data_IF_571189686489
#
_entry.id   IF_571189686489
#
_cell.length_a   1.000
_cell.length_b   1.000
_cell.length_c   1.000
_cell.angle_alpha   90.00
_cell.angle_beta   90.00
_cell.angle_gamma   90.00
#
_symmetry.space_group_name_H-M   'P 1'
#
loop_
_entity.id
_entity.type
_entity.pdbx_description
1 polymer ?
#
# COMPACT_ATOMS: atom_id res chain seq x y z
N UNK A 1 71.87 4.00 -8.48
CA UNK A 1 71.55 4.92 -9.17
C UNK A 1 70.50 3.89 -9.95
N UNK A 2 69.05 4.38 -9.65
CA UNK A 2 67.91 4.08 -10.34
C UNK A 2 67.19 3.11 -11.11
N UNK A 3 66.73 1.69 -10.56
CA UNK A 3 66.47 0.78 -11.01
C UNK A 3 64.95 1.49 -10.81
N UNK A 4 64.27 1.42 -12.25
CA UNK A 4 63.10 1.88 -12.74
C UNK A 4 62.40 0.34 -13.17
N UNK A 5 61.16 -0.07 -12.85
CA UNK A 5 60.52 -1.34 -12.91
C UNK A 5 59.68 -0.57 -14.07
N UNK A 6 59.23 -1.72 -15.20
CA UNK A 6 58.92 -2.11 -15.66
C UNK A 6 57.51 -1.39 -16.28
N UNK A 7 56.73 -0.69 -17.12
CA UNK A 7 55.45 -0.07 -16.64
C UNK A 7 54.19 -1.78 -16.64
N UNK A 8 53.28 -1.45 -16.35
CA UNK A 8 52.14 -2.46 -16.23
C UNK A 8 51.87 -2.27 -17.53
N UNK A 9 51.60 -3.56 -18.19
CA UNK A 9 50.74 -3.43 -19.39
C UNK A 9 49.16 -4.02 -18.96
N UNK A 10 48.38 -2.93 -19.19
CA UNK A 10 46.86 -3.48 -18.25
C UNK A 10 46.06 -4.12 -19.56
N UNK A 11 45.68 -5.18 -20.14
CA UNK A 11 44.80 -6.17 -21.22
C UNK A 11 43.67 -4.78 -20.99
N UNK A 12 43.46 -4.12 -22.24
CA UNK A 12 42.45 -3.40 -22.90
C UNK A 12 41.71 -4.41 -23.64
N UNK A 13 40.61 -5.64 -23.24
CA UNK A 13 39.81 -6.26 -23.66
C UNK A 13 38.36 -5.17 -24.16
N UNK A 14 38.08 -4.53 -24.86
CA UNK A 14 36.99 -3.79 -25.48
C UNK A 14 35.79 -4.97 -25.03
N UNK A 15 35.38 -4.91 -23.61
CA UNK A 15 34.42 -5.26 -23.70
C UNK A 15 33.19 -5.47 -24.78
N UNK A 16 32.58 -5.98 -25.92
CA UNK A 16 31.74 -6.09 -26.79
C UNK A 16 30.33 -6.10 -26.02
N UNK A 17 29.80 -4.86 -25.89
CA UNK A 17 28.31 -5.23 -25.39
C UNK A 17 27.58 -5.98 -26.22
N UNK A 18 26.09 -6.67 -25.79
CA UNK A 18 25.34 -7.48 -26.81
C UNK A 18 24.61 -5.71 -27.14
N UNK A 19 23.98 -5.98 -28.28
CA UNK A 19 23.32 -5.17 -28.69
C UNK A 19 22.00 -5.12 -27.47
N UNK A 20 21.45 -3.99 -27.59
CA UNK A 20 20.24 -3.89 -26.55
C UNK A 20 19.01 -4.67 -27.02
N UNK A 21 18.99 -5.63 -26.55
CA UNK A 21 17.76 -6.28 -26.75
C UNK A 21 17.01 -5.68 -26.28
N UNK A 22 16.03 -5.18 -27.21
CA UNK A 22 14.41 -4.61 -27.68
C UNK A 22 13.53 -5.36 -26.16
N UNK A 23 13.77 -5.40 -25.15
CA UNK A 23 12.92 -5.53 -24.07
C UNK A 23 11.71 -4.50 -24.00
N UNK A 24 10.94 -4.96 -25.03
CA UNK A 24 9.35 -4.09 -24.96
C UNK A 24 8.96 -4.61 -23.87
N UNK A 25 9.21 -2.86 -23.06
CA UNK A 25 8.91 -2.68 -22.00
C UNK A 25 7.44 -2.13 -22.12
N UNK A 26 6.36 -3.57 -22.08
CA UNK A 26 5.57 -3.68 -22.11
C UNK A 26 4.96 -2.34 -20.42
N UNK A 27 4.20 -1.97 -20.71
CA UNK A 27 3.74 -0.79 -19.58
C UNK A 27 3.09 -1.67 -18.44
N UNK A 28 4.01 -2.11 -17.67
CA UNK A 28 3.56 -2.91 -16.59
C UNK A 28 3.53 -2.08 -15.15
N UNK A 29 3.83 -0.70 -15.39
CA UNK A 29 3.50 -0.06 -13.97
C UNK A 29 2.02 0.60 -14.29
N UNK A 30 1.36 -0.03 -13.19
CA UNK A 30 -0.44 -0.08 -12.42
C UNK A 30 -0.91 -1.13 -12.68
N UNK A 31 -1.01 -2.12 -12.75
CA UNK A 31 -1.95 -2.73 -12.45
C UNK A 31 -2.02 -3.90 -10.88
N UNK A 32 -1.63 -2.60 -10.14
CA UNK A 32 -1.89 -3.12 -9.08
C UNK A 32 -3.46 -2.79 -8.52
N UNK A 33 -4.64 -3.45 -9.17
CA UNK A 33 -5.69 -3.38 -9.05
C UNK A 33 -6.42 -4.13 -7.74
N UNK A 34 -5.13 -3.88 -6.33
CA UNK A 34 -6.26 -3.68 -5.02
C UNK A 34 -7.40 -3.78 -5.14
N UNK A 35 -8.09 -4.78 -5.54
CA UNK A 35 -9.76 -4.76 -5.14
C UNK A 35 -9.59 -3.91 -4.01
N UNK A 36 -9.85 -2.60 -4.07
CA UNK A 36 -10.72 -2.01 -2.97
C UNK A 36 -12.03 -2.09 -3.17
N UNK A 37 -12.86 -2.82 -2.48
CA UNK A 37 -14.36 -2.74 -2.97
C UNK A 37 -14.80 -1.69 -3.30
N UNK A 38 -15.63 -1.19 -3.99
CA UNK A 38 -16.41 -0.37 -4.07
C UNK A 38 -17.12 0.43 -2.84
N UNK A 39 -16.73 0.83 -2.21
CA UNK A 39 -17.02 1.83 -1.08
C UNK A 39 -17.69 3.52 -1.67
N UNK A 40 -19.42 3.35 -2.29
CA UNK A 40 -19.63 4.58 -2.82
C UNK A 40 -19.62 5.45 -2.05
N UNK A 41 -18.52 6.74 -2.68
CA UNK A 41 -19.13 8.02 -2.59
C UNK A 41 -18.92 8.73 -1.50
N UNK A 42 -18.69 8.45 -0.05
CA UNK A 42 -18.63 9.45 0.80
C UNK A 42 -17.68 10.44 0.66
N UNK A 43 -16.67 10.60 -0.01
CA UNK A 43 -16.28 11.98 -0.40
C UNK A 43 -16.80 13.13 -1.62
N UNK A 44 -17.96 12.11 -2.53
CA UNK A 44 -18.19 12.74 -3.17
C UNK A 44 -19.51 13.46 -2.56
N UNK A 45 -20.14 12.85 -1.92
CA UNK A 45 -21.38 13.13 -1.12
C UNK A 45 -20.95 14.11 -0.38
N UNK A 46 -19.56 14.06 0.70
CA UNK A 46 -19.36 14.85 1.49
C UNK A 46 -19.16 16.43 0.97
N UNK A 47 -18.76 16.31 -0.33
CA UNK A 47 -18.61 17.64 -1.21
C UNK A 47 -19.82 18.25 -1.83
N UNK A 48 -20.16 17.42 -2.26
CA UNK A 48 -21.98 17.72 -2.31
C UNK A 48 -22.43 18.08 -1.77
N UNK A 49 -22.76 17.70 -0.18
CA UNK A 49 -23.02 18.40 0.87
C UNK A 49 -22.68 19.41 1.23
N UNK A 50 -21.61 19.72 1.26
CA UNK A 50 -20.70 21.10 1.54
C UNK A 50 -20.92 21.84 0.57
N UNK A 51 -21.12 21.87 -0.63
CA UNK A 51 -21.72 22.96 -1.26
C UNK A 51 -23.36 23.44 -0.87
N UNK A 52 -24.04 22.41 -1.32
CA UNK A 52 -25.72 22.48 -1.21
C UNK A 52 -25.73 22.91 0.23
N UNK A 53 -25.24 22.49 1.28
CA UNK A 53 -25.48 23.04 2.43
C UNK A 53 -24.87 25.26 2.79
N UNK A 54 -23.72 25.11 1.45
CA UNK A 54 -23.41 26.53 1.75
C UNK A 54 -24.12 27.53 1.02
N UNK A 55 -25.07 26.64 -0.37
CA UNK A 55 -25.95 27.60 -0.73
C UNK A 55 -27.42 27.62 -0.17
N UNK A 56 -27.73 26.41 0.51
CA UNK A 56 -28.85 26.14 1.06
C UNK A 56 -29.16 27.72 2.20
N UNK A 57 -27.93 27.51 3.00
CA UNK A 57 -27.65 28.69 3.96
C UNK A 57 -27.19 29.96 3.58
N UNK A 58 -26.99 30.45 2.31
CA UNK A 58 -26.63 31.79 1.50
C UNK A 58 -28.41 31.83 1.32
N UNK A 59 -29.25 31.00 0.70
CA UNK A 59 -30.61 31.24 0.65
C UNK A 59 -31.30 31.48 2.21
N UNK A 60 -31.83 30.64 2.84
CA UNK A 60 -32.10 30.70 4.20
C UNK A 60 -31.61 32.07 4.73
N UNK A 61 -30.36 32.73 4.64
CA UNK A 61 -30.09 34.25 5.31
C UNK A 61 -30.62 34.97 4.21
N UNK A 62 -31.18 34.86 2.70
CA UNK A 62 -31.87 35.70 1.73
C UNK A 62 -33.20 35.94 2.01
N UNK A 63 -33.62 34.37 2.98
CA UNK A 63 -34.85 34.07 2.77
C UNK A 63 -35.64 35.21 4.36
N UNK A 64 -34.44 35.13 5.21
CA UNK A 64 -34.94 35.84 6.82
C UNK A 64 -34.70 37.09 6.66
N UNK A 65 -33.64 37.66 5.52
CA UNK A 65 -33.93 38.75 4.78
C UNK A 65 -35.11 39.48 4.11
N UNK A 66 -35.46 38.80 3.35
CA UNK A 66 -36.59 39.38 2.63
C UNK A 66 -38.07 39.27 4.14
N UNK A 67 -38.05 38.86 4.95
CA UNK A 67 -38.94 38.30 5.89
C UNK A 67 -38.93 39.36 6.63
N UNK A 68 -37.94 39.94 7.39
CA UNK A 68 -37.38 40.70 8.18
C UNK A 68 -37.77 42.11 7.30
N UNK A 69 -37.17 42.18 6.34
CA UNK A 69 -37.72 43.63 5.53
C UNK A 69 -39.51 43.49 5.53
N UNK A 70 -40.32 42.60 5.33
CA UNK A 70 -41.78 42.45 5.15
C UNK A 70 -42.19 42.39 6.42
N UNK A 71 -42.07 42.04 7.76
CA UNK A 71 -42.40 41.95 9.33
C UNK A 71 -41.82 43.81 9.49
N UNK A 72 -40.84 44.38 9.17
CA UNK A 72 -40.59 45.84 9.36
C UNK A 72 -41.63 46.68 8.89
N UNK A 73 -41.85 46.46 7.05
CA UNK A 73 -42.53 47.02 6.41
C UNK A 73 -43.87 47.02 7.25
N UNK A 74 -44.43 45.99 7.12
CA UNK A 74 -45.67 46.11 7.69
C UNK A 74 -45.78 46.45 9.28
N UNK A 75 -44.74 46.38 10.40
CA UNK A 75 -44.48 47.62 11.31
C UNK A 75 -44.79 48.93 11.25
N UNK A 76 -43.79 49.34 10.36
CA UNK A 76 -43.74 50.37 9.57
C UNK A 76 -44.57 51.21 9.22
N UNK A 77 -45.93 50.50 8.34
CA UNK A 77 -47.13 51.34 7.53
C UNK A 77 -48.03 51.44 8.89
N UNK A 78 -47.77 50.60 9.96
CA UNK A 78 -48.66 50.73 11.34
C UNK A 78 -48.55 51.72 11.92
N UNK A 79 -47.16 51.74 12.61
CA UNK A 79 -46.75 53.23 13.67
C UNK A 79 -46.10 54.58 13.33
N UNK A 80 -46.82 55.43 13.50
CA UNK A 80 -46.07 56.43 12.63
C UNK A 80 -44.67 57.11 13.47
N UNK A 81 -44.44 57.22 14.29
CA UNK A 81 -43.54 57.20 15.07
C UNK A 81 -41.66 57.39 15.54
N UNK A 82 -41.64 55.87 14.75
CA UNK A 82 -40.13 55.17 14.90
C UNK A 82 -39.84 55.41 13.79
N UNK A 83 -40.04 56.28 12.78
CA UNK A 83 -39.91 55.60 11.22
C UNK A 83 -38.29 55.52 11.09
N UNK A 84 -37.57 56.62 11.25
CA UNK A 84 -36.51 56.77 10.95
C UNK A 84 -35.70 56.09 10.88
N UNK A 85 -35.41 55.36 12.32
CA UNK A 85 -34.16 54.87 12.89
C UNK A 85 -34.68 53.43 12.36
N UNK A 86 -35.67 52.82 12.42
CA UNK A 86 -35.88 51.40 12.11
C UNK A 86 -35.64 51.37 10.23
N UNK A 87 -35.84 52.41 9.57
CA UNK A 87 -35.11 52.17 8.04
C UNK A 87 -33.69 52.27 8.39
N UNK A 88 -33.26 53.03 8.79
CA UNK A 88 -31.93 53.39 8.97
C UNK A 88 -30.70 52.13 9.54
N UNK A 89 -31.21 51.07 10.59
CA UNK A 89 -30.85 49.98 10.81
C UNK A 89 -31.16 48.64 10.01
N UNK A 90 -31.85 48.62 8.71
CA UNK A 90 -32.49 47.99 7.67
C UNK A 90 -31.41 48.27 6.77
N UNK A 91 -31.22 49.61 6.54
CA UNK A 91 -30.20 49.79 5.40
C UNK A 91 -29.09 49.32 5.46
N UNK A 92 -28.28 49.49 6.72
CA UNK A 92 -26.57 49.31 7.75
C UNK A 92 -26.72 47.86 7.53
N UNK A 93 -28.29 47.27 7.71
CA UNK A 93 -27.99 45.41 8.07
C UNK A 93 -27.60 45.25 6.35
N UNK A 94 -28.56 45.54 5.76
CA UNK A 94 -28.25 45.22 4.30
C UNK A 94 -27.12 45.50 3.52
N UNK A 95 -26.33 46.11 3.94
CA UNK A 95 -24.81 46.65 3.25
C UNK A 95 -23.95 45.91 4.26
N UNK A 96 -23.78 45.61 5.35
CA UNK A 96 -23.06 44.67 6.36
C UNK A 96 -23.16 43.45 5.59
N UNK A 97 -24.60 42.98 5.17
CA UNK A 97 -24.98 41.68 4.54
C UNK A 97 -24.34 41.45 3.08
N UNK A 98 -24.05 42.61 2.18
CA UNK A 98 -23.57 42.35 1.00
C UNK A 98 -22.29 42.76 0.98
N UNK A 99 -21.56 43.20 2.32
CA UNK A 99 -19.93 43.07 2.77
C UNK A 99 -19.56 41.58 2.64
N UNK A 100 -20.31 40.89 3.60
CA UNK A 100 -20.15 39.80 4.36
C UNK A 100 -20.13 38.92 3.15
N UNK A 101 -21.04 38.96 2.02
CA UNK A 101 -21.78 37.85 0.87
C UNK A 101 -20.63 38.27 -0.26
N UNK A 102 -19.75 39.14 -0.36
CA UNK A 102 -18.74 39.35 -1.55
C UNK A 102 -17.36 39.12 -0.84
N UNK A 103 -17.49 39.27 0.78
CA UNK A 103 -16.15 38.55 1.44
C UNK A 103 -16.31 37.34 1.25
N UNK A 104 -16.83 36.32 1.52
CA UNK A 104 -16.93 35.18 1.47
C UNK A 104 -17.17 34.48 -0.04
N UNK A 105 -17.61 35.04 -1.20
CA UNK A 105 -17.44 34.43 -2.56
C UNK A 105 -16.03 34.51 -2.88
N UNK A 106 -15.66 36.08 -2.68
CA UNK A 106 -13.96 36.40 -3.02
C UNK A 106 -13.34 35.17 -2.51
N UNK A 107 -13.19 34.87 -0.98
CA UNK A 107 -12.17 34.33 -0.74
C UNK A 107 -12.32 32.56 -0.83
N UNK A 108 -13.44 32.29 -1.50
CA UNK A 108 -13.88 31.05 -1.79
C UNK A 108 -12.99 30.98 -3.25
N UNK A 109 -13.62 32.35 -4.50
CA UNK A 109 -12.50 32.48 -5.29
C UNK A 109 -10.83 32.27 -5.48
N UNK A 110 -10.41 32.89 -4.49
CA UNK A 110 -9.01 33.00 -4.46
C UNK A 110 -8.38 31.66 -3.55
N UNK A 111 -9.19 30.83 -2.44
CA UNK A 111 -8.86 29.58 -2.51
C UNK A 111 -8.69 28.37 -3.20
N UNK A 112 -9.98 28.79 -4.35
CA UNK A 112 -9.81 27.87 -5.52
C UNK A 112 -8.98 27.84 -6.66
N UNK A 113 -8.70 29.14 -6.60
CA UNK A 113 -7.54 29.78 -7.47
C UNK A 113 -5.74 29.31 -6.97
N UNK A 114 -5.27 29.43 -5.28
CA UNK A 114 -4.97 28.78 -5.32
C UNK A 114 -4.56 27.31 -5.11
N UNK A 115 -5.53 26.17 -5.04
CA UNK A 115 -4.92 24.76 -5.09
C UNK A 115 -5.17 24.62 -6.95
N UNK A 116 -5.95 25.24 -7.70
CA UNK A 116 -5.19 25.38 -8.76
C UNK A 116 -3.90 25.38 -9.43
N UNK A 117 -3.53 26.44 -8.67
CA UNK A 117 -1.96 27.12 -8.79
C UNK A 117 -0.59 25.89 -8.11
N UNK A 118 -1.02 25.17 -7.60
CA UNK A 118 -0.50 23.90 -6.43
C UNK A 118 -0.48 22.60 -7.26
N UNK A 119 -1.82 22.38 -7.94
CA UNK A 119 -1.97 21.50 -8.37
C UNK A 119 -1.10 21.10 -9.70
N UNK A 120 -0.07 20.14 -10.17
CA UNK A 120 0.77 20.20 -11.13
C UNK A 120 0.17 20.05 -12.67
N UNK A 121 0.76 20.73 -13.51
CA UNK A 121 -0.44 20.72 -14.53
C UNK A 121 0.39 19.45 -15.65
N UNK A 122 -1.14 18.86 -16.31
CA UNK A 122 -0.83 17.05 -16.22
C UNK A 122 -0.11 17.17 -17.82
N UNK A 123 -0.25 18.40 -18.69
CA UNK A 123 1.04 18.45 -19.74
C UNK A 123 2.68 19.17 -19.61
N UNK A 124 3.09 18.14 -19.24
CA UNK A 124 4.47 18.39 -19.34
C UNK A 124 4.99 17.84 -20.60
N UNK A 125 5.19 18.83 -21.58
CA UNK A 125 5.50 18.46 -23.13
C UNK A 125 6.82 17.43 -23.08
N UNK A 126 6.86 16.00 -22.71
CA UNK A 126 7.55 15.03 -22.73
C UNK A 126 7.47 14.51 -23.92
N UNK A 127 6.91 14.71 -25.23
CA UNK A 127 6.99 14.61 -26.39
C UNK A 127 8.24 15.43 -27.11
N UNK A 128 8.61 14.51 -28.32
CA UNK A 128 10.14 15.06 -28.81
C UNK A 128 9.54 15.68 -29.81
N UNK A 129 8.18 16.05 -29.95
CA UNK A 129 7.30 17.60 -31.31
C UNK A 129 7.51 18.45 -30.77
N UNK A 130 7.25 19.15 -29.37
CA UNK A 130 6.88 19.75 -28.57
C UNK A 130 7.94 20.78 -28.28
N UNK A 131 9.36 19.85 -27.89
CA UNK A 131 10.28 20.18 -27.18
C UNK A 131 11.94 20.68 -28.89
N UNK A 132 12.74 21.32 -28.06
CA UNK A 132 13.95 21.36 -29.43
C UNK A 132 14.51 19.90 -29.14
N UNK A 133 15.00 19.66 -29.86
CA UNK A 133 16.01 18.80 -29.69
C UNK A 133 16.83 18.14 -28.83
N UNK A 134 17.89 19.36 -28.84
CA UNK A 134 18.86 19.62 -27.57
C UNK A 134 18.16 19.07 -25.84
N UNK A 135 17.75 19.95 -25.77
CA UNK A 135 16.14 20.07 -24.16
C UNK A 135 15.95 18.50 -24.59
N UNK A 136 15.28 18.45 -25.40
CA UNK A 136 14.79 16.62 -25.12
C UNK A 136 15.80 15.72 -24.99
N UNK A 137 16.81 15.48 -25.51
CA UNK A 137 17.74 14.79 -24.75
C UNK A 137 18.74 14.98 -23.79
N UNK A 138 18.89 16.16 -23.24
CA UNK A 138 19.49 16.39 -22.05
C UNK A 138 18.41 16.41 -20.72
N UNK A 139 17.33 15.88 -20.97
CA UNK A 139 15.84 15.57 -20.01
C UNK A 139 16.31 14.10 -20.37
N UNK A 140 16.00 13.70 -21.18
CA UNK A 140 16.57 12.08 -21.09
C UNK A 140 17.91 11.70 -20.85
N UNK A 141 19.10 12.10 -20.52
CA UNK A 141 20.09 11.86 -20.07
C UNK A 141 19.73 12.01 -18.38
N UNK A 142 19.49 13.31 -18.05
CA UNK A 142 19.01 13.01 -16.68
C UNK A 142 18.16 12.31 -16.00
N UNK A 143 17.41 11.62 -16.57
CA UNK A 143 16.61 11.08 -16.42
C UNK A 143 16.86 9.53 -15.96
N UNK A 144 18.17 9.08 -17.56
CA UNK A 144 18.92 7.83 -17.70
C UNK A 144 19.99 7.76 -16.05
N UNK A 145 19.95 9.18 -15.75
CA UNK A 145 21.33 9.37 -14.89
C UNK A 145 20.52 9.32 -13.29
N UNK A 146 19.60 9.50 -13.17
CA UNK A 146 18.63 9.42 -11.78
C UNK A 146 17.78 8.28 -11.93
N UNK A 147 17.64 7.75 -12.87
CA UNK A 147 17.48 6.31 -12.75
C UNK A 147 18.40 5.46 -12.27
N UNK A 148 19.52 5.51 -13.00
CA UNK A 148 20.74 4.72 -12.47
C UNK A 148 21.01 4.84 -11.05
N UNK A 149 21.22 5.81 -10.70
CA UNK A 149 21.33 6.42 -9.05
C UNK A 149 20.49 5.84 -8.38
N UNK A 150 19.23 6.07 -8.57
CA UNK A 150 17.92 5.32 -8.07
C UNK A 150 18.00 4.12 -7.95
N UNK A 151 18.83 3.02 -9.11
CA UNK A 151 19.00 1.77 -8.62
C UNK A 151 20.25 1.17 -8.11
N UNK A 152 21.36 2.28 -7.71
CA UNK A 152 22.26 2.25 -7.18
C UNK A 152 22.44 2.14 -5.69
N UNK A 153 21.35 3.20 -5.21
CA UNK A 153 21.06 3.57 -4.22
C UNK A 153 20.15 2.99 -3.40
N UNK A 154 19.39 1.79 -3.98
CA UNK A 154 18.78 1.08 -3.28
C UNK A 154 19.58 0.41 -2.25
N UNK A 155 19.27 0.52 -1.34
CA UNK A 155 19.70 -0.61 0.04
C UNK A 155 19.76 -1.81 -0.34
N UNK A 156 20.90 -2.45 -1.21
CA UNK A 156 21.04 -3.81 -1.24
C UNK A 156 21.91 -4.25 -0.31
N UNK A 157 22.75 -3.55 0.37
CA UNK A 157 23.42 -4.18 2.05
C UNK A 157 22.95 -3.91 3.13
N UNK A 158 21.80 -2.95 3.54
CA UNK A 158 21.07 -2.81 4.57
C UNK A 158 20.17 -3.98 4.89
N UNK A 159 20.70 -5.11 5.66
CA UNK A 159 20.62 -6.07 6.35
C UNK A 159 19.46 -5.65 7.73
N UNK A 160 18.33 -5.48 7.52
CA UNK A 160 17.53 -5.76 8.89
C UNK A 160 17.03 -7.03 9.43
N UNK A 161 17.71 -7.30 10.29
CA UNK A 161 17.13 -8.25 11.18
C UNK A 161 16.04 -9.23 10.87
N UNK A 162 15.67 -10.35 10.79
CA UNK A 162 14.25 -10.71 10.23
C UNK A 162 13.78 -10.31 9.09
N UNK A 163 14.43 -9.93 8.02
CA UNK A 163 14.27 -10.20 6.82
C UNK A 163 15.16 -10.32 5.90
N UNK A 164 14.12 -11.43 4.79
CA UNK A 164 15.34 -11.51 3.59
C UNK A 164 15.86 -10.34 3.00
N UNK A 165 17.17 -10.49 2.31
CA UNK A 165 17.95 -10.27 1.30
C UNK A 165 17.45 -9.93 -0.19
N UNK A 166 17.03 -8.25 -0.30
CA UNK A 166 16.96 -8.06 -1.73
C UNK A 166 17.75 -8.68 -2.94
N UNK A 167 17.17 -9.45 -4.12
CA UNK A 167 17.81 -10.26 -4.72
C UNK A 167 17.91 -11.97 -4.90
N UNK A 168 17.69 -12.72 -3.41
CA UNK A 168 17.12 -13.69 -2.77
C UNK A 168 15.91 -14.50 -2.47
N UNK A 169 15.93 -15.77 -2.78
CA UNK A 169 14.37 -16.40 -2.88
C UNK A 169 13.47 -15.49 -1.57
N UNK A 170 13.89 -15.12 -0.61
CA UNK A 170 13.18 -14.34 0.44
C UNK A 170 13.27 -13.07 0.29
N UNK A 171 13.24 -12.45 -0.68
CA UNK A 171 13.26 -10.85 -0.95
C UNK A 171 11.50 -10.99 -0.51
N UNK A 172 11.17 -9.27 0.35
CA UNK A 172 9.97 -8.93 0.84
C UNK A 172 9.16 -10.03 1.84
N UNK A 173 9.94 -10.99 1.98
CA UNK A 173 9.74 -11.76 2.94
C UNK A 173 10.46 -11.68 4.71
N UNK A 174 9.51 -11.45 5.84
CA UNK A 174 9.56 -11.19 6.87
C UNK A 174 9.77 -12.62 7.85
N UNK A 175 10.68 -13.23 8.02
CA UNK A 175 11.12 -14.57 8.26
C UNK A 175 10.15 -15.24 9.20
N UNK A 176 9.97 -14.30 10.77
CA UNK A 176 9.18 -14.48 11.39
C UNK A 176 7.27 -14.43 10.82
N UNK A 177 7.14 -13.86 9.81
CA UNK A 177 5.47 -13.78 9.63
C UNK A 177 5.37 -15.62 8.72
N UNK A 178 6.52 -15.32 8.00
CA UNK A 178 6.49 -16.43 7.30
C UNK A 178 6.30 -17.92 7.62
N UNK A 179 7.58 -17.62 8.83
CA UNK A 179 7.40 -19.29 9.56
C UNK A 179 6.41 -19.21 10.32
N UNK A 180 5.67 -18.58 10.97
CA UNK A 180 3.99 -18.60 11.19
C UNK A 180 2.94 -18.44 10.44
N UNK A 181 3.06 -18.25 9.32
CA UNK A 181 2.47 -19.11 8.04
C UNK A 181 1.90 -19.91 7.79
N UNK A 182 3.11 -21.10 8.31
CA UNK A 182 3.21 -22.78 7.67
C UNK A 182 2.36 -23.49 8.74
N UNK A 183 2.40 -22.67 10.12
CA UNK A 183 1.30 -23.41 10.81
C UNK A 183 -0.38 -23.82 10.23
N UNK A 184 -1.02 -22.98 9.45
CA UNK A 184 -2.25 -23.31 9.10
C UNK A 184 -1.79 -24.62 7.92
N UNK A 185 -0.90 -24.64 7.32
CA UNK A 185 -0.58 -26.04 6.49
C UNK A 185 -0.60 -27.08 7.05
N UNK A 186 0.48 -27.06 7.97
CA UNK A 186 1.04 -27.97 8.99
C UNK A 186 -0.31 -28.52 9.76
N UNK A 187 -0.93 -27.74 10.04
CA UNK A 187 -2.53 -28.28 10.71
C UNK A 187 -3.19 -29.46 9.89
N UNK A 188 -3.58 -28.77 8.82
CA UNK A 188 -4.08 -29.10 7.82
C UNK A 188 -3.93 -30.15 7.57
N UNK A 189 -2.59 -30.45 7.39
CA UNK A 189 -2.11 -31.74 6.94
C UNK A 189 -2.15 -33.15 7.89
N UNK A 190 -1.85 -32.70 9.11
CA UNK A 190 -1.59 -33.79 9.90
C UNK A 190 -2.89 -33.87 11.21
N UNK A 191 -4.02 -32.67 10.72
CA UNK A 191 -4.67 -32.44 11.94
C UNK A 191 -5.73 -31.69 11.76
N UNK A 192 -6.41 -32.47 10.28
CA UNK A 192 -7.51 -31.16 10.02
C UNK A 192 -8.99 -31.41 10.49
N UNK A 193 -9.41 -32.18 11.57
CA UNK A 193 -10.68 -32.52 12.19
C UNK A 193 -10.12 -31.96 13.75
N UNK A 194 -9.28 -31.36 13.67
CA UNK A 194 -8.67 -30.69 15.30
C UNK A 194 -9.45 -29.53 15.32
N UNK A 195 -10.37 -29.19 16.85
CA UNK A 195 -10.85 -27.82 17.28
C UNK A 195 -10.09 -27.04 17.81
N UNK A 196 -8.82 -27.64 18.15
CA UNK A 196 -8.30 -26.65 19.12
C UNK A 196 -8.14 -25.57 18.75
N UNK A 197 -7.28 -24.16 19.48
CA UNK A 197 -6.79 -23.27 19.19
C UNK A 197 -6.34 -22.95 17.83
N UNK A 198 -6.33 -22.16 16.64
CA UNK A 198 -5.71 -22.20 15.81
C UNK A 198 -3.76 -21.95 15.60
N UNK A 199 -3.40 -21.30 17.00
CA UNK A 199 -2.23 -20.89 17.39
C UNK A 199 -1.65 -22.17 18.17
N UNK A 200 -2.69 -23.50 18.67
CA UNK A 200 -1.64 -24.28 19.66
C UNK A 200 -0.95 -25.24 18.79
N UNK A 201 0.30 -25.72 19.22
CA UNK A 201 1.17 -26.65 18.39
C UNK A 201 0.40 -27.67 19.39
N UNK A 202 0.17 -28.39 20.57
CA UNK A 202 -0.41 -29.55 21.28
C UNK A 202 -1.22 -30.26 19.83
N UNK A 203 -1.99 -29.97 18.97
CA UNK A 203 -2.69 -31.04 17.69
C UNK A 203 -1.93 -31.49 17.15
N UNK A 204 -0.55 -30.96 17.01
CA UNK A 204 0.14 -31.21 15.82
C UNK A 204 1.14 -32.48 16.40
N UNK A 205 1.44 -32.22 17.72
CA UNK A 205 2.59 -33.08 18.80
C UNK A 205 1.73 -34.25 18.90
N UNK A 206 0.67 -34.27 19.26
CA UNK A 206 -0.66 -35.42 19.42
C UNK A 206 -0.83 -36.04 18.35
N UNK A 207 -1.29 -35.75 16.69
CA UNK A 207 -1.30 -35.98 16.09
C UNK A 207 -0.07 -37.34 15.17
N UNK A 208 1.01 -36.18 15.41
CA UNK A 208 2.75 -36.80 15.41
C UNK A 208 2.91 -38.30 16.37
N UNK A 209 2.56 -38.15 17.88
CA UNK A 209 2.93 -39.50 18.26
C UNK A 209 1.73 -40.23 17.87
N UNK A 210 0.41 -39.98 17.42
CA UNK A 210 -0.54 -41.74 16.99
C UNK A 210 0.05 -42.00 15.63
N UNK A 211 1.19 -41.40 14.75
CA UNK A 211 1.25 -41.95 13.93
C UNK A 211 2.55 -42.96 14.12
N UNK A 212 1.96 -44.09 13.18
CA UNK A 212 3.31 -45.19 13.74
C UNK A 212 4.11 -45.09 12.40
N UNK A 213 5.22 -44.67 12.52
CA UNK A 213 6.27 -43.99 11.23
C UNK A 213 7.59 -44.24 11.88
N UNK A 214 7.56 -45.01 12.88
CA UNK A 214 9.45 -45.08 13.53
C UNK A 214 9.92 -44.05 14.44
N UNK A 215 8.67 -42.95 14.68
CA UNK A 215 9.05 -41.83 15.37
C UNK A 215 9.83 -40.59 14.42
N UNK A 216 10.21 -40.98 13.30
CA UNK A 216 10.48 -39.93 12.15
C UNK A 216 10.03 -38.33 12.03
N UNK A 217 8.26 -38.67 11.87
CA UNK A 217 7.77 -37.44 11.68
C UNK A 217 7.38 -36.92 13.41
N UNK A 218 7.63 -37.33 14.56
CA UNK A 218 8.01 -36.64 15.35
C UNK A 218 8.51 -36.30 16.17
N UNK A 219 9.74 -36.58 15.55
CA UNK A 219 10.96 -35.96 15.40
C UNK A 219 10.89 -34.32 14.59
N UNK A 220 10.68 -34.41 13.71
CA UNK A 220 10.42 -33.36 12.62
C UNK A 220 9.35 -32.45 13.06
N UNK A 221 8.13 -32.65 13.20
CA UNK A 221 7.14 -31.98 13.92
C UNK A 221 7.27 -31.43 15.55
N UNK A 222 8.14 -32.10 16.36
CA UNK A 222 9.36 -31.57 17.63
C UNK A 222 10.11 -30.30 17.18
N UNK A 223 10.92 -30.86 16.06
CA UNK A 223 11.50 -29.75 15.66
C UNK A 223 11.03 -28.73 14.97
N UNK A 224 10.20 -28.63 14.44
CA UNK A 224 9.30 -27.38 13.85
C UNK A 224 8.74 -26.62 14.68
N UNK A 225 7.66 -27.54 15.88
CA UNK A 225 7.43 -26.82 17.54
C UNK A 225 8.13 -25.99 17.86
N UNK A 226 9.85 -26.73 18.07
CA UNK A 226 11.22 -24.96 18.38
C UNK A 226 11.23 -24.60 18.02
N UNK A 227 11.12 -24.54 16.38
CA UNK A 227 11.43 -23.07 15.33
C UNK A 227 10.34 -21.99 15.49
N UNK A 228 8.75 -22.81 15.56
CA UNK A 228 7.75 -21.70 15.68
C UNK A 228 8.09 -21.50 17.07
N UNK A 229 8.00 -21.70 18.26
CA UNK A 229 8.08 -21.15 19.89
C UNK A 229 9.51 -20.22 19.83
N UNK A 230 10.26 -20.54 19.25
CA UNK A 230 11.85 -19.87 18.97
C UNK A 230 11.01 -18.45 17.99
N UNK A 231 10.58 -18.74 17.17
CA UNK A 231 9.65 -17.40 16.20
C UNK A 231 8.36 -16.70 16.91
N UNK A 232 7.97 -17.07 18.07
CA UNK A 232 6.54 -16.61 18.52
C UNK A 232 7.29 -15.74 20.01
N UNK A 233 8.42 -16.24 20.41
CA UNK A 233 8.21 -15.95 22.42
C UNK A 233 10.21 -15.60 22.17
N UNK A 234 10.38 -16.01 21.39
CA UNK A 234 11.76 -15.29 21.12
C UNK A 234 12.01 -13.60 20.83
N UNK A 235 13.25 -13.18 21.29
CA UNK A 235 13.85 -11.74 21.55
C UNK A 235 13.98 -11.38 20.08
N UNK A 236 15.42 -12.03 19.77
CA UNK A 236 15.87 -12.45 18.65
C UNK A 236 15.05 -13.00 17.48
N UNK A 237 14.96 -11.51 16.79
CA UNK A 237 14.79 -12.28 15.02
C UNK A 237 15.37 -13.62 14.56
N UNK A 238 14.01 -14.77 13.81
CA UNK A 238 14.49 -15.80 13.35
C UNK A 238 15.38 -15.44 11.82
N UNK A 239 16.34 -15.90 11.71
CA UNK A 239 16.87 -16.02 10.89
C UNK A 239 16.93 -16.84 9.19
N UNK A 240 17.55 -16.75 8.04
CA UNK A 240 17.54 -17.18 6.57
C UNK A 240 17.59 -18.58 7.21
N UNK A 241 18.39 -19.15 7.99
CA UNK A 241 18.59 -20.41 8.34
C UNK A 241 17.70 -21.20 8.46
N UNK A 242 16.85 -20.10 9.61
CA UNK A 242 15.35 -20.88 10.49
C UNK A 242 14.22 -21.21 9.59
N UNK A 243 14.37 -20.08 8.66
CA UNK A 243 13.40 -20.36 7.76
C UNK A 243 13.22 -21.06 6.32
N UNK A 244 14.54 -21.29 5.78
CA UNK A 244 14.57 -22.72 4.97
C UNK A 244 14.73 -24.08 6.32
N UNK A 245 15.14 -24.17 7.03
CA UNK A 245 14.91 -25.61 7.58
C UNK A 245 13.36 -25.81 8.31
N UNK A 246 12.14 -24.90 8.40
CA UNK A 246 11.09 -24.78 8.39
C UNK A 246 10.57 -25.54 7.26
N UNK A 247 10.69 -24.73 6.33
CA UNK A 247 9.93 -25.01 4.74
C UNK A 247 10.70 -26.37 4.67
N UNK A 248 11.89 -26.65 4.51
CA UNK A 248 12.28 -28.41 4.23
C UNK A 248 11.51 -29.61 5.10
N UNK A 249 11.31 -28.70 6.46
CA UNK A 249 10.80 -29.47 7.44
C UNK A 249 9.03 -29.51 7.06
N UNK A 250 8.61 -28.60 6.47
CA UNK A 250 7.20 -28.99 6.20
C UNK A 250 6.84 -29.81 4.95
N UNK A 251 8.09 -29.53 4.01
CA UNK A 251 8.13 -30.35 2.55
C UNK A 251 7.92 -31.72 2.98
N UNK A 252 8.71 -32.43 3.74
CA UNK A 252 9.25 -33.50 3.74
C UNK A 252 8.26 -34.52 4.38
N UNK A 253 7.13 -33.62 5.56
CA UNK A 253 6.07 -34.09 6.28
C UNK A 253 5.06 -34.37 5.23
N UNK A 254 5.36 -33.23 4.46
CA UNK A 254 4.06 -33.11 3.39
C UNK A 254 3.85 -34.29 2.60
N UNK A 255 5.18 -34.59 2.01
CA UNK A 255 5.79 -35.48 1.14
C UNK A 255 5.35 -36.66 1.86
N UNK A 256 6.02 -36.98 2.95
CA UNK A 256 5.22 -38.21 3.72
C UNK A 256 4.14 -38.82 3.82
N UNK A 257 3.62 -37.68 4.58
CA UNK A 257 2.15 -37.73 4.43
C UNK A 257 1.33 -38.68 2.85
N UNK A 258 1.41 -37.85 2.31
CA UNK A 258 1.39 -37.96 0.95
C UNK A 258 1.94 -39.59 0.70
N UNK A 259 2.81 -40.00 0.58
CA UNK A 259 3.10 -41.24 0.24
C UNK A 259 2.48 -42.16 0.92
N UNK A 260 2.32 -41.99 2.09
CA UNK A 260 1.39 -43.04 3.43
C UNK A 260 0.07 -42.89 2.84
N UNK A 261 -0.64 -42.15 2.55
CA UNK A 261 -1.85 -41.51 1.70
C UNK A 261 -2.40 -42.59 0.63
N UNK A 262 -1.09 -42.62 -0.42
CA UNK A 262 -1.02 -43.32 -1.39
C UNK A 262 -0.76 -44.83 -1.27
N UNK A 263 -0.02 -45.06 -0.73
CA UNK A 263 -0.19 -46.76 -0.01
C UNK A 263 -1.24 -47.33 0.62
N UNK A 264 -2.41 -46.77 0.86
CA UNK A 264 -3.33 -46.66 1.89
C UNK A 264 -4.21 -46.89 0.70
N UNK A 265 -4.66 -46.10 -0.42
CA UNK A 265 -5.28 -45.68 -1.48
C UNK A 265 -4.62 -47.64 -2.22
N UNK A 266 -3.91 -47.48 -2.58
CA UNK A 266 -2.92 -48.89 -3.18
C UNK A 266 -3.47 -49.97 -2.95
N UNK A 267 -3.33 -50.09 -1.35
CA UNK A 267 -3.79 -51.14 -0.36
C UNK A 267 -5.34 -51.51 -0.55
N UNK A 268 -6.12 -50.34 -0.19
CA UNK A 268 -7.84 -50.20 -0.64
C UNK A 268 -8.18 -50.71 -1.86
N UNK A 269 -7.62 -50.21 -3.11
CA UNK A 269 -8.03 -51.08 -4.27
C UNK A 269 -7.74 -52.34 -4.90
N UNK A 270 -6.70 -52.93 -3.89
CA UNK A 270 -6.05 -54.26 -3.83
C UNK A 270 -7.28 -55.20 -3.18
N UNK A 271 -8.17 -54.91 -2.25
CA UNK A 271 -8.53 -55.38 -0.97
C UNK A 271 -9.82 -55.37 -1.48
N UNK A 272 -10.57 -54.58 -2.99
CA UNK A 272 -11.90 -54.90 -3.29
C UNK A 272 -12.28 -55.93 -4.50
N UNK A 273 -12.51 -57.03 -3.97
CA UNK A 273 -12.83 -58.16 -5.06
C UNK A 273 -13.40 -57.86 -6.20
#
# INVERSE_FOLDING_TARGET
>A
MNSHPPPYQSPHTPATYPPPSHTRQNTQQQRSKKRRRFLPTAKGFLSFLYHTSFYLFILIIAALLVGSAWSIGEQAWRNGGQRKWNIFVMVAAYVALGIISVLHVWSRVLSIKRILRTMPKPYIPTKRVDLPKNVAKHIATEYSRTAVIAHISQATTGQQEGWGRPGTKWEDKHFRTYILSTIPIMRQSLAPTSTASPLSLQPLLDASSSMNDNGAIRLFVNSYAKIIERARYGRKEPSQADAEAVEKVVEVVLLTLEVKRRREKDKHRTSIP
#
